data_IF_252655366874
#
_entry.id   IF_252655366874
#
_cell.length_a   1.000
_cell.length_b   1.000
_cell.length_c   1.000
_cell.angle_alpha   90.00
_cell.angle_beta   90.00
_cell.angle_gamma   90.00
#
_symmetry.space_group_name_H-M   'P 1'
#
loop_
_entity.id
_entity.type
_entity.pdbx_description
1 polymer ?
#
# COMPACT_ATOMS: atom_id res chain seq x y z
N UNK A 1 7.44 -22.77 4.45
CA UNK A 1 6.83 -21.88 5.65
C UNK A 1 8.11 -21.22 6.15
N UNK A 2 7.40 -19.65 5.98
CA UNK A 2 8.12 -18.61 6.87
C UNK A 2 8.71 -19.02 8.18
N UNK A 3 10.06 -18.48 7.91
CA UNK A 3 10.73 -18.50 9.49
C UNK A 3 10.27 -16.77 9.66
N UNK A 4 9.43 -16.90 10.92
CA UNK A 4 8.31 -15.98 11.21
C UNK A 4 9.27 -14.82 12.00
N UNK A 5 10.42 -14.14 10.97
CA UNK A 5 11.41 -13.27 11.85
C UNK A 5 10.69 -12.31 11.96
N UNK A 6 10.52 -11.14 11.06
CA UNK A 6 9.20 -10.13 11.31
C UNK A 6 8.44 -9.76 10.35
N UNK A 7 7.90 -10.79 9.10
CA UNK A 7 7.34 -10.97 7.96
C UNK A 7 6.10 -12.23 8.56
N UNK A 8 4.60 -12.02 9.04
CA UNK A 8 3.72 -12.79 9.49
C UNK A 8 2.96 -13.12 8.23
N UNK A 9 2.87 -12.35 7.24
CA UNK A 9 2.30 -12.45 6.25
C UNK A 9 2.73 -11.70 4.76
N UNK A 10 2.52 -12.52 3.44
CA UNK A 10 2.73 -11.61 2.12
C UNK A 10 1.37 -11.25 1.89
N UNK A 11 1.14 -9.95 0.92
CA UNK A 11 -0.18 -9.68 1.04
C UNK A 11 0.41 -9.20 -0.94
N UNK A 12 -0.37 -9.77 -2.05
CA UNK A 12 -0.47 -8.92 -3.10
C UNK A 12 -1.36 -8.56 -3.70
N UNK A 13 -1.43 -7.03 -4.14
CA UNK A 13 -2.65 -6.30 -3.97
C UNK A 13 -3.37 -6.60 -5.73
N UNK A 14 -4.53 -6.56 -5.20
CA UNK A 14 -5.24 -6.57 -7.11
C UNK A 14 -4.75 -5.73 -8.17
N UNK A 15 -4.32 -4.54 -7.45
CA UNK A 15 -3.82 -3.48 -8.76
C UNK A 15 -2.38 -3.94 -8.85
N UNK A 16 -1.74 -4.57 -8.40
CA UNK A 16 -0.29 -5.20 -9.13
C UNK A 16 -0.33 -5.69 -9.99
N UNK A 17 -1.54 -6.60 -9.82
CA UNK A 17 -1.80 -7.97 -11.12
C UNK A 17 -2.51 -7.36 -12.40
N UNK A 18 -3.41 -6.63 -11.55
CA UNK A 18 -4.79 -6.34 -12.55
C UNK A 18 -4.41 -4.87 -13.46
N UNK A 19 -3.38 -4.21 -12.92
CA UNK A 19 -3.31 -2.90 -14.03
C UNK A 19 -1.98 -3.52 -13.73
N UNK A 20 -1.53 -3.99 -15.16
CA UNK A 20 -0.01 -3.10 -15.80
C UNK A 20 0.37 -1.96 -15.79
N UNK A 21 1.23 -1.51 -15.11
CA UNK A 21 1.38 0.34 -15.73
C UNK A 21 2.11 0.22 -16.86
N UNK A 22 1.52 1.28 -17.35
CA UNK A 22 1.80 2.66 -18.31
C UNK A 22 3.37 3.22 -18.30
N UNK A 23 4.26 3.88 -18.66
CA UNK A 23 5.05 5.33 -18.88
C UNK A 23 3.84 6.08 -19.20
N UNK A 24 4.60 7.47 -19.05
CA UNK A 24 4.40 8.94 -19.31
C UNK A 24 3.95 8.60 -21.12
N UNK A 25 5.08 8.00 -21.64
CA UNK A 25 4.98 7.98 -22.78
C UNK A 25 4.12 6.93 -23.52
N UNK A 26 3.69 5.93 -22.80
CA UNK A 26 2.51 4.90 -23.82
C UNK A 26 2.08 4.07 -22.93
N UNK A 27 0.99 3.65 -22.93
CA UNK A 27 0.15 2.68 -22.14
C UNK A 27 0.75 0.61 -21.80
N UNK A 28 0.27 0.24 -21.19
CA UNK A 28 0.87 -0.64 -20.66
C UNK A 28 0.28 -1.65 -21.99
N UNK A 29 1.59 -2.95 -21.74
CA UNK A 29 2.06 -3.49 -22.76
C UNK A 29 0.90 -4.74 -22.77
N UNK A 30 0.45 -5.05 -21.28
CA UNK A 30 -0.14 -6.30 -20.67
C UNK A 30 -1.34 -5.59 -20.39
N UNK A 31 -2.71 -6.62 -21.44
CA UNK A 31 -4.48 -5.93 -21.27
C UNK A 31 -4.38 -6.04 -19.39
N UNK A 32 -5.03 -4.70 -19.11
CA UNK A 32 -6.28 -4.97 -17.60
C UNK A 32 -6.82 -6.50 -17.37
N UNK A 33 -6.90 -6.64 -16.54
CA UNK A 33 -7.75 -8.12 -16.57
C UNK A 33 -8.94 -7.99 -15.32
N UNK A 34 -10.30 -8.76 -15.33
CA UNK A 34 -11.13 -8.83 -14.62
C UNK A 34 -10.88 -8.86 -13.67
N UNK A 35 -11.51 -8.33 -12.66
CA UNK A 35 -11.53 -8.27 -11.05
C UNK A 35 -12.19 -9.72 -10.69
N UNK A 36 -12.77 -11.05 -11.17
CA UNK A 36 -12.98 -11.86 -10.52
C UNK A 36 -11.53 -12.94 -11.03
N UNK A 37 -11.10 -12.92 -12.54
CA UNK A 37 -10.09 -13.45 -13.09
C UNK A 37 -8.57 -13.15 -12.09
N UNK A 38 -9.00 -12.04 -11.59
CA UNK A 38 -7.39 -11.75 -10.79
C UNK A 38 -7.98 -11.99 -9.43
N UNK A 39 -9.00 -12.53 -8.71
CA UNK A 39 -9.47 -13.09 -7.95
C UNK A 39 -8.95 -14.55 -7.77
N UNK A 40 -9.23 -15.11 -8.95
CA UNK A 40 -9.02 -16.49 -8.97
C UNK A 40 -7.03 -16.75 -9.29
N UNK A 41 -6.49 -15.75 -9.90
CA UNK A 41 -5.05 -15.97 -10.30
C UNK A 41 -4.80 -15.78 -8.54
N UNK A 42 -4.63 -14.60 -7.78
CA UNK A 42 -4.69 -14.68 -6.78
C UNK A 42 -4.70 -15.58 -5.48
N UNK A 43 -6.14 -15.94 -5.09
CA UNK A 43 -6.38 -17.69 -4.89
C UNK A 43 -5.49 -18.91 -5.48
N UNK A 44 -5.06 -18.39 -6.22
CA UNK A 44 -3.81 -19.96 -7.17
C UNK A 44 -2.92 -19.51 -6.24
N UNK A 45 -2.31 -18.15 -6.18
CA UNK A 45 -1.20 -18.10 -6.00
C UNK A 45 -1.00 -18.09 -4.14
N UNK A 46 -1.82 -17.83 -3.42
CA UNK A 46 -2.28 -18.51 -1.74
C UNK A 46 -2.33 -20.10 -1.95
N UNK A 47 -2.91 -20.94 -2.80
CA UNK A 47 -2.62 -22.41 -2.83
C UNK A 47 -1.57 -22.65 -3.24
N UNK A 48 -0.47 -21.85 -3.68
CA UNK A 48 1.16 -22.10 -3.66
C UNK A 48 1.90 -22.13 -3.07
N UNK A 49 1.35 -21.06 -1.76
CA UNK A 49 2.14 -20.97 -0.52
C UNK A 49 2.43 -19.13 -0.73
N UNK A 50 2.66 -18.75 -2.08
CA UNK A 50 3.45 -17.31 -2.57
C UNK A 50 2.93 -15.91 -1.72
N UNK A 51 1.90 -16.42 -1.45
CA UNK A 51 1.11 -15.35 -0.72
C UNK A 51 0.01 -15.75 0.31
N UNK A 52 -0.14 -14.76 1.14
CA UNK A 52 -1.41 -15.45 2.10
C UNK A 52 -2.66 -14.61 2.17
N UNK A 53 -2.50 -13.13 1.56
CA UNK A 53 -3.50 -11.93 1.59
C UNK A 53 -3.47 -11.23 0.45
N UNK A 54 -4.42 -10.50 0.31
CA UNK A 54 -4.45 -9.52 -0.74
C UNK A 54 -5.23 -7.81 -0.16
N UNK A 55 -5.16 -6.77 -0.88
CA UNK A 55 -5.68 -5.97 -0.63
C UNK A 55 -5.96 -5.75 -1.83
N UNK A 56 -6.57 -3.89 -2.01
CA UNK A 56 -7.65 -3.73 -3.02
C UNK A 56 -8.22 -2.19 -3.25
N UNK A 57 -8.00 -1.87 -4.16
CA UNK A 57 -9.02 -0.21 -3.98
C UNK A 57 -10.79 -0.96 -4.45
N UNK A 58 -11.66 0.39 -4.22
CA UNK A 58 -13.29 -0.35 -4.69
C UNK A 58 -13.14 -0.35 -5.68
N UNK A 59 -12.61 0.35 -6.86
CA UNK A 59 -12.43 0.44 -8.05
C UNK A 59 -12.00 -0.71 -9.01
N UNK A 60 -10.86 -0.91 -8.47
CA UNK A 60 -10.21 -2.50 -8.74
C UNK A 60 -11.16 -3.80 -8.54
N UNK A 61 -12.46 -4.14 -7.92
CA UNK A 61 -13.59 -5.06 -7.59
C UNK A 61 -14.56 -4.15 -8.71
N UNK A 62 -14.96 -3.49 -8.85
CA UNK A 62 -16.31 -2.84 -9.45
C UNK A 62 -16.45 -1.19 -9.27
N UNK A 63 -16.68 -0.46 -10.45
CA UNK A 63 -16.90 0.42 -11.10
C UNK A 63 -17.63 1.08 -9.80
N UNK A 64 -17.45 2.13 -9.81
CA UNK A 64 -18.21 3.34 -9.10
C UNK A 64 -18.92 4.35 -9.77
N UNK A 65 -20.49 4.67 -9.82
CA UNK A 65 -20.92 5.22 -10.60
C UNK A 65 -21.20 6.62 -9.66
N UNK A 66 -20.65 7.78 -10.16
CA UNK A 66 -20.99 9.31 -9.29
C UNK A 66 -22.31 9.60 -9.38
N UNK A 67 -23.26 9.44 -10.31
CA UNK A 67 -24.59 9.72 -10.79
C UNK A 67 -25.36 8.83 -9.32
N UNK A 68 -25.41 7.59 -9.15
CA UNK A 68 -26.02 6.63 -8.25
C UNK A 68 -24.88 6.32 -6.78
N UNK A 69 -23.89 7.27 -6.34
CA UNK A 69 -23.17 7.21 -5.05
C UNK A 69 -23.42 6.29 -4.32
N UNK A 70 -24.99 5.75 -3.89
CA UNK A 70 -25.17 4.72 -2.73
C UNK A 70 -25.86 3.67 -3.14
N UNK A 71 -26.35 3.32 -4.22
CA UNK A 71 -26.99 1.86 -4.93
C UNK A 71 -26.50 0.83 -5.62
N UNK A 72 -25.12 1.30 -5.67
CA UNK A 72 -24.11 -0.01 -6.43
C UNK A 72 -23.87 -1.42 -5.01
N UNK A 73 -24.56 -0.81 -4.19
CA UNK A 73 -24.45 -2.10 -3.08
C UNK A 73 -25.26 -2.56 -2.91
N UNK A 74 -26.65 -2.54 -3.55
CA UNK A 74 -27.93 -3.51 -3.23
C UNK A 74 -27.74 -4.84 -4.00
N UNK A 75 -28.42 -5.46 -2.77
CA UNK A 75 -28.10 -6.73 -2.56
C UNK A 75 -28.77 -8.14 -3.79
N UNK A 76 -29.85 -6.94 -4.18
CA UNK A 76 -30.49 -7.68 -5.92
C UNK A 76 -29.41 -6.77 -7.18
N UNK A 77 -28.69 -5.90 -7.11
CA UNK A 77 -27.86 -5.54 -8.28
C UNK A 77 -26.88 -6.25 -8.20
N UNK A 78 -26.42 -6.07 -9.83
CA UNK A 78 -25.02 -6.84 -10.61
C UNK A 78 -23.72 -6.78 -10.02
N UNK A 79 -23.58 -5.18 -9.11
CA UNK A 79 -22.57 -4.91 -8.55
C UNK A 79 -22.02 -5.69 -7.48
N UNK A 80 -23.43 -5.98 -6.48
CA UNK A 80 -23.29 -7.17 -5.50
C UNK A 80 -22.96 -8.36 -5.71
N UNK A 81 -23.44 -8.49 -6.54
CA UNK A 81 -23.17 -10.39 -7.15
C UNK A 81 -22.13 -10.48 -7.38
N UNK A 82 -21.21 -9.55 -8.28
CA UNK A 82 -20.16 -9.58 -8.71
C UNK A 82 -18.95 -9.72 -7.34
N UNK A 83 -19.32 -8.68 -6.39
CA UNK A 83 -18.48 -8.76 -5.25
C UNK A 83 -18.36 -9.90 -4.56
N UNK A 84 -19.76 -10.53 -4.35
CA UNK A 84 -20.25 -11.95 -3.60
C UNK A 84 -19.24 -13.09 -4.40
N UNK A 85 -19.32 -12.88 -6.03
CA UNK A 85 -18.76 -14.15 -6.52
C UNK A 85 -16.86 -14.07 -6.36
N UNK A 86 -16.42 -12.36 -6.19
CA UNK A 86 -14.87 -12.43 -5.82
C UNK A 86 -14.76 -12.97 -4.27
N UNK A 87 -15.45 -12.66 -3.42
CA UNK A 87 -15.75 -13.39 -2.14
C UNK A 87 -15.76 -14.48 -2.19
N UNK A 88 -16.41 -15.39 -2.61
CA UNK A 88 -16.60 -16.61 -2.30
C UNK A 88 -14.89 -17.20 -3.51
N UNK A 89 -14.02 -16.79 -3.85
CA UNK A 89 -13.43 -17.28 -4.82
C UNK A 89 -12.07 -16.96 -3.76
N UNK A 90 -11.74 -15.61 -3.05
CA UNK A 90 -10.79 -15.39 -2.12
C UNK A 90 -11.22 -16.54 -0.94
N UNK A 91 -12.35 -16.87 -0.22
CA UNK A 91 -12.56 -17.38 1.00
C UNK A 91 -12.35 -18.74 0.07
N UNK A 92 -12.51 -19.72 -0.85
CA UNK A 92 -12.48 -20.83 -1.28
C UNK A 92 -11.11 -21.10 -1.50
N UNK A 93 -10.14 -20.08 -1.61
CA UNK A 93 -8.65 -19.72 -2.09
C UNK A 93 -7.83 -20.02 -1.00
N UNK A 94 -8.58 -19.54 0.32
CA UNK A 94 -7.82 -19.44 1.87
C UNK A 94 -6.96 -18.07 1.86
N UNK A 95 -7.50 -17.32 0.43
CA UNK A 95 -6.73 -15.84 0.74
C UNK A 95 -7.50 -14.82 1.61
N UNK A 96 -6.91 -13.80 2.24
CA UNK A 96 -7.56 -12.80 3.32
C UNK A 96 -7.31 -11.73 2.93
N UNK A 97 -8.23 -10.76 3.35
CA UNK A 97 -7.73 -9.05 3.09
C UNK A 97 -7.29 -8.53 4.23
N UNK A 98 -6.35 -7.83 3.77
CA UNK A 98 -5.62 -6.70 4.40
C UNK A 98 -5.80 -5.61 4.70
N UNK A 99 -6.34 -5.30 3.58
CA UNK A 99 -6.79 -3.72 3.70
C UNK A 99 -7.38 -3.63 2.11
N UNK A 100 -8.52 -2.36 2.73
CA UNK A 100 -9.09 -1.24 1.25
C UNK A 100 -8.91 -0.02 1.24
N UNK A 101 -8.55 0.52 -0.08
CA UNK A 101 -8.63 1.60 0.07
C UNK A 101 -9.44 2.28 -1.29
N UNK A 102 -9.66 3.85 -0.69
CA UNK A 102 -10.45 4.47 -1.77
C UNK A 102 -9.90 4.84 -3.12
N UNK A 103 -10.66 4.73 -4.37
CA UNK A 103 -9.44 5.32 -5.66
C UNK A 103 -9.92 6.95 -5.53
N UNK A 104 -10.01 7.99 -4.58
CA UNK A 104 -10.02 9.39 -5.40
C UNK A 104 -8.63 10.10 -6.27
N UNK A 105 -8.42 9.26 -7.19
CA UNK A 105 -7.35 9.41 -7.94
C UNK A 105 -8.08 9.31 -9.22
N UNK A 106 -8.11 8.06 -9.85
CA UNK A 106 -8.72 8.00 -11.34
C UNK A 106 -9.99 9.09 -11.72
N UNK A 107 -10.90 9.04 -11.11
CA UNK A 107 -12.21 9.87 -11.82
C UNK A 107 -11.79 11.55 -11.86
N UNK A 108 -12.27 12.32 -12.70
CA UNK A 108 -12.28 13.30 -13.02
C UNK A 108 -12.87 14.33 -12.22
N UNK A 109 -13.72 13.47 -11.53
CA UNK A 109 -14.46 14.82 -10.16
C UNK A 109 -13.77 15.37 -8.64
N UNK A 110 -12.51 14.01 -8.55
CA UNK A 110 -11.18 14.30 -7.75
C UNK A 110 -10.03 15.16 -8.06
N UNK A 111 -10.08 15.60 -9.15
CA UNK A 111 -8.44 15.95 -10.18
C UNK A 111 -8.11 17.30 -9.14
N UNK A 112 -8.93 18.03 -8.73
CA UNK A 112 -8.37 18.97 -7.57
C UNK A 112 -8.39 18.62 -5.95
N UNK A 113 -8.78 17.03 -5.79
CA UNK A 113 -8.27 16.37 -3.98
C UNK A 113 -9.63 15.85 -4.24
N UNK A 114 -9.99 14.83 -3.03
CA UNK A 114 -11.07 13.66 -2.30
C UNK A 114 -11.18 14.74 -1.53
N UNK A 115 -11.18 14.17 -0.11
CA UNK A 115 -11.26 14.93 1.19
C UNK A 115 -10.44 16.26 1.43
N UNK A 116 -9.77 16.84 0.87
CA UNK A 116 -9.61 18.41 0.66
C UNK A 116 -9.62 19.17 -0.28
N UNK A 117 -10.85 18.92 -1.35
CA UNK A 117 -11.27 19.48 -2.38
C UNK A 117 -11.92 21.17 -1.84
N UNK A 118 -11.13 21.87 -2.48
CA UNK A 118 -11.74 23.06 -2.64
C UNK A 118 -13.52 23.14 -2.36
N UNK A 119 -14.23 22.35 -2.99
CA UNK A 119 -15.72 22.17 -3.90
C UNK A 119 -16.16 21.19 -2.20
N UNK A 120 -16.51 21.76 -1.55
CA UNK A 120 -18.17 20.93 -0.30
C UNK A 120 -18.43 20.21 -0.66
N UNK A 121 -19.09 19.97 -2.28
CA UNK A 121 -19.83 18.95 -2.76
C UNK A 121 -18.82 17.90 -2.94
N UNK A 122 -17.84 18.19 -3.63
CA UNK A 122 -17.11 16.90 -3.95
C UNK A 122 -16.47 16.28 -2.48
N UNK A 123 -15.92 17.00 -1.81
CA UNK A 123 -15.84 16.51 -0.16
C UNK A 123 -16.60 15.48 -0.09
N UNK A 124 -18.40 16.04 -0.12
CA UNK A 124 -19.24 15.26 0.43
C UNK A 124 -19.07 13.84 -0.64
N UNK A 125 -19.07 14.47 -1.31
CA UNK A 125 -19.06 12.97 -2.43
C UNK A 125 -17.77 12.03 -2.47
N UNK A 126 -16.83 12.54 -2.15
CA UNK A 126 -15.48 11.74 -1.25
C UNK A 126 -15.94 10.84 -0.27
N UNK A 127 -16.43 11.89 0.55
CA UNK A 127 -16.70 11.13 1.94
C UNK A 127 -17.76 9.43 1.69
N UNK A 128 -18.87 9.79 1.03
CA UNK A 128 -19.91 8.85 0.76
C UNK A 128 -18.54 7.93 0.06
N UNK A 129 -17.76 8.11 -1.26
CA UNK A 129 -17.09 7.05 -2.00
C UNK A 129 -16.45 6.45 -0.71
N UNK A 130 -15.67 7.11 0.15
CA UNK A 130 -15.56 5.85 1.56
C UNK A 130 -15.94 5.65 2.13
N UNK A 131 -17.43 5.56 2.04
CA UNK A 131 -18.10 5.28 3.02
C UNK A 131 -18.75 3.81 2.50
N UNK A 132 -18.97 3.71 1.12
CA UNK A 132 -18.97 2.66 -0.27
C UNK A 132 -17.55 1.75 0.25
N UNK A 133 -16.40 2.06 -0.15
CA UNK A 133 -15.19 1.83 0.02
C UNK A 133 -15.13 0.57 1.27
N UNK A 134 -15.51 0.94 2.85
CA UNK A 134 -15.82 0.78 3.91
C UNK A 134 -16.90 -0.01 3.80
N UNK A 135 -17.89 -0.30 3.09
CA UNK A 135 -19.06 -1.52 3.20
C UNK A 135 -18.38 -2.65 1.85
N UNK A 136 -17.48 -2.23 1.02
CA UNK A 136 -17.17 -3.08 0.38
C UNK A 136 -15.68 -3.89 1.20
N UNK A 137 -14.92 -3.28 1.97
CA UNK A 137 -14.03 -4.11 2.45
C UNK A 137 -14.98 -5.05 3.86
N UNK A 138 -15.81 -4.12 4.66
CA UNK A 138 -16.54 -5.21 5.74
C UNK A 138 -16.85 -6.49 5.01
N UNK A 139 -17.66 -6.48 3.53
CA UNK A 139 -18.51 -7.30 3.01
C UNK A 139 -17.11 -8.53 2.77
N UNK A 140 -15.95 -8.19 2.31
CA UNK A 140 -14.65 -9.01 1.79
C UNK A 140 -14.18 -9.70 3.48
N UNK A 141 -14.07 -9.04 4.80
CA UNK A 141 -13.38 -9.64 6.03
C UNK A 141 -12.13 -8.58 5.88
N UNK A 142 -11.92 -7.31 5.25
CA UNK A 142 -10.72 -6.76 5.06
C UNK A 142 -10.58 -6.11 6.53
N UNK A 143 -9.18 -6.19 6.91
CA UNK A 143 -7.97 -6.06 8.62
C UNK A 143 -8.16 -4.43 8.68
N UNK A 144 -7.58 -3.79 7.72
CA UNK A 144 -7.47 -1.63 7.45
C UNK A 144 -8.23 -1.56 6.36
N UNK A 145 -8.06 -0.21 6.82
CA UNK A 145 -8.52 0.70 5.71
C UNK A 145 -7.39 1.63 5.73
N UNK A 146 -6.97 1.91 4.68
CA UNK A 146 -5.90 2.98 4.37
C UNK A 146 -6.30 4.14 3.39
N UNK A 147 -6.10 5.09 3.75
CA UNK A 147 -5.74 6.05 3.22
C UNK A 147 -4.76 7.02 2.33
N UNK A 148 -4.75 6.41 1.02
CA UNK A 148 -3.71 6.84 0.27
C UNK A 148 -4.26 8.46 -0.04
N UNK A 149 -2.74 8.82 -0.05
CA UNK A 149 -3.06 10.35 -0.07
C UNK A 149 -3.97 11.04 -1.60
N UNK A 150 -3.56 10.07 -2.73
CA UNK A 150 -4.77 10.30 -3.95
C UNK A 150 -4.42 11.68 -4.75
N UNK A 151 -4.77 12.37 -4.66
CA UNK A 151 -5.05 13.72 -5.35
C UNK A 151 -4.97 14.74 -3.83
N UNK A 152 -4.99 14.75 -2.78
CA UNK A 152 -4.65 15.67 -2.02
C UNK A 152 -3.54 16.28 -1.17
N UNK A 153 -3.51 17.35 -2.55
CA UNK A 153 -2.08 18.07 -2.65
C UNK A 153 -2.85 19.31 -3.46
N UNK A 154 -1.30 20.21 -4.14
CA UNK A 154 -1.70 21.31 -4.67
C UNK A 154 -0.35 21.12 -5.95
N UNK A 155 -0.41 22.12 -6.92
CA UNK A 155 -0.01 22.53 -7.71
C UNK A 155 0.10 24.60 -7.81
N UNK A 156 -0.92 24.74 -7.42
CA UNK A 156 -1.00 26.21 -7.83
C UNK A 156 -1.08 27.22 -6.33
N UNK A 157 -0.42 27.40 -5.86
CA UNK A 157 -0.31 28.68 -4.57
C UNK A 157 -1.77 29.21 -4.28
N UNK A 158 -1.88 30.21 -5.31
CA UNK A 158 -3.50 30.84 -5.54
C UNK A 158 -4.57 30.07 -5.68
N UNK A 159 -4.32 28.58 -5.49
CA UNK A 159 -5.92 28.62 -5.46
C UNK A 159 -5.49 27.37 -4.63
N UNK A 160 -4.77 27.30 -3.88
CA UNK A 160 -5.04 26.24 -2.64
C UNK A 160 -5.88 27.22 -0.94
N UNK A 161 -6.16 26.60 -0.37
CA UNK A 161 -6.74 27.22 0.81
C UNK A 161 -5.60 26.33 2.18
N UNK A 162 -4.77 27.10 2.14
CA UNK A 162 -3.79 26.53 3.23
C UNK A 162 -4.12 26.97 4.77
N UNK A 163 -5.51 27.44 4.80
CA UNK A 163 -5.77 27.88 6.06
C UNK A 163 -6.72 26.73 6.46
N UNK A 164 -7.37 25.72 5.58
CA UNK A 164 -8.77 24.81 6.19
C UNK A 164 -8.50 23.68 5.38
N UNK A 165 -7.32 23.47 4.21
CA UNK A 165 -6.96 21.91 4.02
C UNK A 165 -6.80 20.78 4.97
N UNK A 166 -6.01 20.97 6.34
CA UNK A 166 -5.72 20.26 7.26
C UNK A 166 -6.84 19.77 8.23
N UNK A 167 -7.58 21.18 8.33
CA UNK A 167 -9.48 20.62 8.86
C UNK A 167 -9.89 19.97 8.00
N UNK A 168 -10.17 19.91 6.52
CA UNK A 168 -10.64 19.64 6.05
C UNK A 168 -9.94 17.23 5.94
N UNK A 169 -9.17 17.56 5.96
CA UNK A 169 -8.68 16.31 5.81
C UNK A 169 -8.80 15.61 7.17
N UNK A 170 -8.82 15.95 8.14
CA UNK A 170 -8.87 15.76 9.84
C UNK A 170 -10.45 15.00 9.49
N UNK A 171 -11.16 16.33 9.32
CA UNK A 171 -12.88 15.99 9.53
C UNK A 171 -13.19 14.65 8.15
N UNK A 172 -12.37 14.10 7.00
CA UNK A 172 -12.56 13.39 6.21
C UNK A 172 -11.78 12.01 7.08
N UNK A 173 -11.22 12.35 7.44
CA UNK A 173 -10.78 10.99 8.24
C UNK A 173 -10.99 10.33 9.32
N UNK A 174 -11.40 11.47 10.56
CA UNK A 174 -12.26 10.74 11.64
C UNK A 174 -13.76 10.37 11.09
N UNK A 175 -14.17 11.08 9.83
CA UNK A 175 -15.45 10.53 9.42
C UNK A 175 -15.26 9.12 9.39
N UNK A 176 -14.15 8.76 8.68
CA UNK A 176 -14.12 7.28 8.54
C UNK A 176 -14.03 6.38 9.62
N UNK A 177 -13.26 6.61 10.63
CA UNK A 177 -13.55 5.48 11.87
C UNK A 177 -14.93 5.96 12.84
N UNK A 178 -15.55 7.27 12.66
CA UNK A 178 -16.81 7.34 13.17
C UNK A 178 -17.97 6.77 12.24
N UNK A 179 -18.06 6.49 10.91
CA UNK A 179 -19.16 5.73 10.03
C UNK A 179 -18.43 4.30 10.46
N UNK A 180 -17.39 3.61 10.20
CA UNK A 180 -16.78 2.35 10.95
C UNK A 180 -17.84 1.83 12.50
N UNK A 181 -17.22 3.02 13.31
CA UNK A 181 -18.21 2.49 14.49
C UNK A 181 -19.84 2.29 14.31
N UNK A 182 -20.79 3.56 13.68
CA UNK A 182 -21.72 3.70 13.45
C UNK A 182 -22.28 2.40 12.96
N UNK A 183 -21.64 1.70 11.86
CA UNK A 183 -21.62 0.72 10.97
C UNK A 183 -21.75 -0.37 11.82
N UNK A 184 -20.79 -0.32 12.93
CA UNK A 184 -20.69 -1.63 13.80
C UNK A 184 -19.58 -2.57 13.25
N UNK A 185 -18.65 -2.17 12.16
CA UNK A 185 -18.10 -2.82 11.00
C UNK A 185 -17.08 -3.67 12.31
N UNK A 186 -16.78 -4.82 12.43
CA UNK A 186 -15.79 -5.35 13.74
C UNK A 186 -14.98 -5.85 12.87
N UNK A 187 -14.55 -6.26 11.97
CA UNK A 187 -13.31 -6.63 10.63
C UNK A 187 -12.34 -5.78 10.79
N UNK A 188 -12.43 -4.35 11.00
CA UNK A 188 -11.13 -3.45 10.88
C UNK A 188 -10.67 -3.48 12.63
N UNK A 189 -9.52 -3.66 12.45
CA UNK A 189 -8.54 -3.67 13.40
C UNK A 189 -7.38 -2.73 13.43
N UNK A 190 -7.60 -1.19 12.23
CA UNK A 190 -7.33 -0.10 12.42
C UNK A 190 -7.43 0.63 10.73
N UNK A 191 -7.11 1.95 10.81
CA UNK A 191 -6.81 2.28 9.70
C UNK A 191 -5.57 3.09 9.58
N UNK A 192 -4.63 3.01 8.44
CA UNK A 192 -3.59 3.66 7.86
C UNK A 192 -3.70 4.94 7.11
N UNK A 193 -2.27 5.72 7.31
CA UNK A 193 -2.19 6.85 6.33
C UNK A 193 -0.88 6.02 5.26
N UNK A 194 -1.25 6.14 3.97
CA UNK A 194 0.29 6.06 3.08
C UNK A 194 0.69 6.98 2.85
N UNK A 195 1.75 8.11 3.39
CA UNK A 195 2.44 9.29 2.28
C UNK A 195 2.88 8.83 1.45
N UNK A 196 2.77 10.07 0.56
CA UNK A 196 3.77 10.71 -0.36
C UNK A 196 3.63 12.03 -0.62
N UNK A 197 5.36 12.53 -1.32
CA UNK A 197 5.49 13.44 -1.53
C UNK A 197 5.15 14.31 -2.73
N UNK A 198 4.91 13.83 -3.42
CA UNK A 198 4.42 13.85 -4.95
C UNK A 198 3.41 12.95 -5.49
N UNK A 199 2.92 13.74 -6.93
CA UNK A 199 2.66 12.80 -7.75
C UNK A 199 1.31 11.53 -7.05
N UNK A 200 -0.18 12.15 -7.71
CA UNK A 200 -0.29 12.72 -8.98
C UNK A 200 -0.33 14.43 -9.10
N UNK A 201 0.08 14.90 -7.78
CA UNK A 201 0.43 16.45 -7.98
C UNK A 201 1.63 16.98 -7.17
N UNK A 202 2.16 18.09 -8.14
CA UNK A 202 3.06 18.43 -7.79
C UNK A 202 4.06 18.38 -6.11
N UNK A 203 2.56 18.63 -5.24
CA UNK A 203 3.37 18.37 -3.66
C UNK A 203 1.99 18.13 -3.04
N UNK A 204 2.27 16.83 -2.39
CA UNK A 204 0.93 16.35 -1.37
C UNK A 204 1.12 17.08 0.23
N UNK A 205 -0.37 16.59 0.75
CA UNK A 205 -0.33 17.42 2.26
C UNK A 205 0.22 16.55 3.08
N UNK A 206 0.15 15.42 3.13
CA UNK A 206 1.34 14.53 4.17
C UNK A 206 2.62 13.81 3.27
N UNK A 207 3.52 14.54 3.20
CA UNK A 207 4.65 13.66 2.19
C UNK A 207 5.76 12.84 2.91
N UNK A 208 5.48 12.29 3.71
CA UNK A 208 6.43 11.54 4.47
C UNK A 208 5.77 10.91 5.81
N UNK A 209 6.43 10.11 6.07
CA UNK A 209 5.54 9.06 7.55
C UNK A 209 5.66 9.92 8.55
N UNK A 210 6.92 11.11 8.81
CA UNK A 210 6.94 11.74 9.88
C UNK A 210 5.74 13.30 9.73
N UNK A 211 5.66 13.34 9.15
CA UNK A 211 4.20 14.08 8.80
C UNK A 211 2.72 13.45 9.26
N UNK A 212 2.92 12.54 8.77
CA UNK A 212 1.62 11.71 8.71
C UNK A 212 1.42 10.90 10.24
N UNK A 213 2.48 10.81 10.89
CA UNK A 213 2.33 10.80 12.66
C UNK A 213 1.88 11.78 12.87
N UNK A 214 2.86 12.83 12.59
CA UNK A 214 2.20 14.07 13.06
C UNK A 214 1.07 14.62 12.98
N UNK A 215 0.45 14.46 12.00
CA UNK A 215 -1.14 14.64 11.98
C UNK A 215 -1.90 13.78 12.48
N UNK A 216 -1.70 12.38 12.48
CA UNK A 216 -2.48 11.34 13.58
C UNK A 216 -2.50 11.97 15.00
N UNK A 217 -1.36 11.80 14.90
CA UNK A 217 -1.67 12.51 16.93
C UNK A 217 -1.50 13.63 17.20
N UNK A 218 -1.98 14.67 16.37
CA UNK A 218 -2.60 15.80 16.52
C UNK A 218 -3.97 16.12 16.14
N UNK A 219 -4.00 15.70 15.10
CA UNK A 219 -5.80 15.91 14.63
C UNK A 219 -6.87 14.81 15.06
N UNK A 220 -6.27 13.62 14.59
CA UNK A 220 -7.49 12.61 14.54
C UNK A 220 -7.69 12.43 15.97
N UNK A 221 -9.05 12.01 16.11
CA UNK A 221 -10.19 11.36 17.28
C UNK A 221 -9.79 10.46 17.95
N UNK A 222 -9.21 9.77 17.23
CA UNK A 222 -8.82 8.26 17.53
C UNK A 222 -7.43 7.64 16.97
N UNK A 223 -6.49 8.58 17.88
CA UNK A 223 -4.83 8.15 16.93
C UNK A 223 -4.39 6.61 16.99
N UNK A 224 -4.88 6.05 17.80
CA UNK A 224 -4.37 4.53 18.52
C UNK A 224 -4.85 3.40 17.26
N UNK A 225 -6.11 3.58 16.61
CA UNK A 225 -6.62 3.54 15.45
C UNK A 225 -6.21 3.72 14.30
N UNK A 226 -5.35 4.28 14.06
CA UNK A 226 -4.40 5.01 13.13
C UNK A 226 -3.37 4.53 13.08
N UNK A 227 -2.50 4.29 12.08
CA UNK A 227 -1.00 4.10 11.85
C UNK A 227 -0.73 4.78 10.34
N UNK A 228 0.77 4.28 10.17
CA UNK A 228 0.95 4.38 9.27
C UNK A 228 1.02 3.36 8.31
N UNK A 229 1.18 3.21 7.22
CA UNK A 229 1.72 1.79 6.29
C UNK A 229 3.09 3.01 4.95
N UNK A 230 3.97 3.03 5.39
CA UNK A 230 5.12 3.22 4.51
C UNK A 230 5.56 2.65 3.10
N UNK A 231 5.41 3.21 2.16
CA UNK A 231 5.98 2.61 1.10
C UNK A 231 6.97 2.95 1.16
N UNK A 232 8.09 2.03 2.06
CA UNK A 232 9.40 2.25 2.31
C UNK A 232 10.28 2.79 1.48
N UNK A 233 10.69 2.34 0.07
CA UNK A 233 11.96 1.98 -0.73
C UNK A 233 11.51 3.53 -1.64
N UNK A 234 9.98 3.38 -1.55
CA UNK A 234 9.57 4.20 -3.02
C UNK A 234 9.18 5.93 -2.51
N UNK A 235 7.82 5.81 -2.06
CA UNK A 235 7.77 7.47 -0.85
C UNK A 235 8.74 8.01 -0.68
N UNK A 236 9.34 7.27 0.63
CA UNK A 236 10.33 7.55 1.49
C UNK A 236 11.91 7.93 0.65
N UNK A 237 12.14 6.70 -0.23
CA UNK A 237 13.17 7.36 -1.34
C UNK A 237 12.71 8.64 -2.06
N UNK A 238 11.57 9.03 -2.92
CA UNK A 238 11.43 10.08 -3.19
C UNK A 238 11.81 10.88 -2.74
N UNK A 239 11.65 11.52 -1.49
CA UNK A 239 12.36 12.19 -0.63
C UNK A 239 14.15 12.05 0.29
N UNK A 240 14.52 10.87 -0.75
CA UNK A 240 15.46 10.87 -0.06
C UNK A 240 16.14 10.40 1.24
N UNK A 241 15.07 9.53 1.58
CA UNK A 241 14.63 9.60 3.17
C UNK A 241 15.27 8.19 3.13
N UNK A 242 16.38 7.63 4.13
CA UNK A 242 16.21 6.02 4.68
C UNK A 242 15.42 5.55 5.29
N UNK A 243 15.30 4.20 4.15
CA UNK A 243 13.98 2.99 5.07
C UNK A 243 14.62 2.97 6.51
N UNK A 244 15.40 2.69 6.71
CA UNK A 244 15.87 2.40 8.23
C UNK A 244 15.50 2.95 8.93
N UNK A 245 15.56 4.09 8.83
CA UNK A 245 15.49 5.62 10.02
C UNK A 245 13.98 5.73 9.76
N UNK A 246 13.21 5.54 8.83
CA UNK A 246 11.58 5.48 8.75
C UNK A 246 11.05 4.38 9.05
N UNK A 247 11.54 2.83 9.57
CA UNK A 247 11.05 2.05 10.24
C UNK A 247 11.37 1.98 11.55
N UNK A 248 12.71 2.28 11.99
CA UNK A 248 13.19 2.18 13.47
C UNK A 248 11.95 3.80 14.13
N UNK A 249 11.59 4.91 13.53
CA UNK A 249 11.10 5.81 13.76
C UNK A 249 9.68 5.24 13.92
N UNK A 250 9.07 4.81 13.46
CA UNK A 250 7.30 4.05 12.87
C UNK A 250 7.68 3.36 14.35
N UNK A 251 8.28 2.06 14.46
CA UNK A 251 8.20 1.24 15.63
C UNK A 251 8.56 1.91 17.05
N UNK A 252 9.40 2.64 17.11
CA UNK A 252 9.19 3.87 18.23
C UNK A 252 8.13 4.49 18.44
N UNK A 253 7.15 5.16 17.69
CA UNK A 253 6.11 5.79 17.65
C UNK A 253 4.64 4.43 17.82
N UNK A 254 4.96 3.38 17.64
CA UNK A 254 4.03 2.12 17.64
C UNK A 254 3.07 2.67 16.40
N UNK A 255 3.62 3.12 15.72
CA UNK A 255 2.88 3.62 14.16
C UNK A 255 2.34 2.94 13.17
N UNK A 256 3.66 1.87 13.09
CA UNK A 256 3.64 0.93 12.13
C UNK A 256 2.58 -0.30 11.96
N UNK A 257 1.43 -0.05 11.07
CA UNK A 257 0.92 -1.20 11.06
C UNK A 257 1.23 -2.68 10.40
N UNK A 258 1.20 -1.92 8.84
CA UNK A 258 2.31 -2.83 7.73
C UNK A 258 3.01 -1.75 7.02
N UNK A 259 3.60 -2.72 5.90
CA UNK A 259 4.52 -1.79 5.05
C UNK A 259 3.83 -2.25 3.51
N UNK A 260 3.59 -1.55 2.60
CA UNK A 260 4.22 -1.16 1.83
C UNK A 260 5.73 -1.58 0.65
N UNK A 261 5.98 -2.42 -0.16
CA UNK A 261 7.11 -3.07 -0.58
C UNK A 261 7.29 -3.07 -2.07
N UNK A 262 8.39 -2.62 -2.49
CA UNK A 262 9.04 -2.80 -3.93
C UNK A 262 10.19 -2.22 -3.90
N UNK A 263 10.15 -1.61 -4.79
CA UNK A 263 12.13 -0.79 -5.19
C UNK A 263 11.84 0.38 -5.83
N UNK A 264 12.55 1.19 -5.88
CA UNK A 264 13.20 3.12 -5.95
C UNK A 264 14.07 3.02 -6.03
N UNK A 265 14.57 4.23 -7.47
CA UNK A 265 15.92 4.67 -7.49
C UNK A 265 15.39 6.23 -7.21
N UNK A 266 16.47 5.87 -5.67
CA UNK A 266 16.00 7.87 -5.06
C UNK A 266 16.42 8.39 -5.36
N UNK A 267 15.14 9.78 -5.13
CA UNK A 267 15.12 11.15 -5.83
C UNK A 267 14.33 11.05 -7.11
N UNK A 268 13.87 10.01 -7.97
CA UNK A 268 13.04 9.52 -9.24
C UNK A 268 11.65 9.89 -8.56
N UNK A 269 10.80 9.84 -9.71
CA UNK A 269 9.35 9.59 -9.92
C UNK A 269 9.21 8.32 -9.19
N UNK A 270 7.92 8.37 -8.73
CA UNK A 270 7.30 6.81 -8.32
C UNK A 270 8.03 6.04 -9.65
N UNK A 271 8.52 5.21 -9.37
CA UNK A 271 9.06 3.60 -9.77
C UNK A 271 7.76 2.52 -10.32
N UNK A 272 7.52 2.41 -8.95
CA UNK A 272 7.16 0.91 -8.65
C UNK A 272 7.33 0.10 -9.12
N UNK A 273 8.72 -0.06 -8.90
CA UNK A 273 9.24 -1.18 -9.50
C UNK A 273 9.28 -2.66 -8.41
N UNK A 274 9.47 -3.69 -8.64
CA UNK A 274 9.22 -4.66 -8.19
C UNK A 274 10.27 -5.05 -6.87
N UNK A 275 10.57 -5.72 -5.82
CA UNK A 275 11.64 -5.61 -4.90
C UNK A 275 12.62 -5.91 -5.53
N UNK A 276 14.07 -5.56 -5.38
CA UNK A 276 14.87 -5.82 -5.76
C UNK A 276 15.58 -5.29 -7.14
N UNK A 277 14.57 -5.15 -7.68
CA UNK A 277 14.78 -4.66 -9.22
C UNK A 277 15.20 -2.79 -8.96
N UNK A 278 16.02 -2.67 -10.17
CA UNK A 278 16.67 -1.80 -10.09
C UNK A 278 18.55 -1.48 -10.03
N UNK A 279 19.15 -0.53 -9.65
CA UNK A 279 20.44 -0.23 -9.19
C UNK A 279 20.66 -0.28 -7.87
N UNK A 280 19.65 0.33 -7.29
CA UNK A 280 19.82 0.44 -5.65
C UNK A 280 18.99 -0.63 -5.05
N UNK A 281 18.87 -0.67 -3.61
CA UNK A 281 18.37 -1.21 -2.28
C UNK A 281 18.71 -2.47 -2.46
N UNK A 282 19.66 -3.67 -2.11
CA UNK A 282 19.70 -4.69 -1.82
C UNK A 282 20.19 -4.16 -0.16
N UNK A 283 21.43 -3.50 0.25
CA UNK A 283 21.72 -3.49 1.33
C UNK A 283 20.65 -2.49 2.59
N UNK A 284 19.97 -1.25 2.14
CA UNK A 284 19.46 -0.91 2.53
C UNK A 284 17.81 -1.49 3.00
N UNK A 285 16.93 -2.64 1.98
CA UNK A 285 16.30 -3.14 1.94
C UNK A 285 16.62 -4.67 2.96
N UNK A 286 17.85 -5.12 2.96
CA UNK A 286 18.21 -5.98 4.40
C UNK A 286 18.47 -5.25 5.32
N UNK A 287 19.20 -3.91 5.73
CA UNK A 287 19.01 -3.95 7.16
C UNK A 287 17.90 -2.93 7.86
N UNK A 288 16.85 -2.96 6.55
CA UNK A 288 15.56 -2.32 6.97
C UNK A 288 14.40 -3.74 7.22
N UNK A 289 14.76 -4.51 6.74
CA UNK A 289 14.03 -6.46 7.67
C UNK A 289 15.09 -6.24 8.73
N UNK A 290 16.33 -5.93 9.16
CA UNK A 290 16.56 -6.29 10.27
C UNK A 290 15.92 -5.45 11.16
N UNK A 291 16.04 -4.34 10.87
CA UNK A 291 16.09 -2.97 12.01
C UNK A 291 14.39 -3.13 12.42
N UNK A 292 13.48 -3.87 11.29
CA UNK A 292 11.43 -4.07 11.83
C UNK A 292 11.86 -5.39 12.51
N UNK A 293 13.05 -6.17 12.73
CA UNK A 293 13.23 -7.43 13.74
C UNK A 293 13.43 -7.18 15.10
N UNK A 294 14.75 -6.27 14.78
CA UNK A 294 15.31 -5.25 16.11
C UNK A 294 14.19 -4.53 16.90
N UNK A 295 13.44 -3.95 15.81
CA UNK A 295 12.47 -3.29 16.55
C UNK A 295 11.17 -4.52 17.49
N UNK A 296 11.02 -5.93 17.20
CA UNK A 296 10.26 -6.18 17.74
C UNK A 296 8.99 -6.47 16.80
N UNK A 297 8.94 -5.53 15.43
CA UNK A 297 7.92 -5.55 15.13
C UNK A 297 7.35 -7.21 14.15
N UNK A 298 6.59 -7.65 14.03
CA UNK A 298 5.48 -8.37 13.64
C UNK A 298 4.34 -8.12 12.49
N UNK A 299 4.65 -7.99 11.26
CA UNK A 299 3.37 -7.41 10.43
C UNK A 299 3.66 -8.03 8.97
N UNK A 300 2.22 -7.68 8.21
CA UNK A 300 2.01 -8.04 6.90
C UNK A 300 3.22 -7.19 5.91
N UNK A 301 3.96 -7.75 5.13
CA UNK A 301 4.56 -7.06 3.81
C UNK A 301 3.62 -7.26 2.85
N UNK A 302 2.97 -6.21 2.26
CA UNK A 302 2.12 -5.42 1.01
C UNK A 302 3.37 -5.17 -0.40
N UNK A 303 2.92 -5.96 -1.18
CA UNK A 303 3.45 -5.13 -2.24
C UNK A 303 3.01 -4.00 -2.81
N UNK A 304 3.98 -3.01 -3.21
CA UNK A 304 3.30 -1.86 -3.86
C UNK A 304 4.26 -1.59 -5.08
N UNK A 305 4.00 -2.40 -6.15
CA UNK A 305 4.21 -2.79 -7.17
C UNK A 305 4.16 -3.07 -9.01
N UNK A 306 4.34 -2.73 -9.48
CA UNK A 306 4.14 -3.18 -11.08
C UNK A 306 5.36 -4.10 -11.60
N UNK A 307 5.07 -5.01 -12.81
CA UNK A 307 5.51 -5.59 -13.73
C UNK A 307 6.05 -4.88 -14.65
N UNK A 308 6.81 -4.40 -15.04
CA UNK A 308 7.99 -3.77 -16.00
C UNK A 308 7.54 -3.72 -17.15
N UNK A 309 7.08 -2.56 -17.70
CA UNK A 309 6.88 -2.55 -18.81
C UNK A 309 7.29 -3.30 -20.20
N UNK A 310 8.70 -4.01 -19.81
CA UNK A 310 9.56 -4.38 -20.50
C UNK A 310 9.02 -5.93 -20.51
N UNK A 311 8.53 -6.62 -19.73
CA UNK A 311 8.20 -7.66 -19.02
C UNK A 311 6.85 -8.23 -19.39
N UNK A 312 6.87 -9.66 -20.76
CA UNK A 312 5.57 -9.87 -21.03
C UNK A 312 5.22 -9.84 -22.11
N UNK A 313 4.39 -10.68 -22.81
CA UNK A 313 3.66 -10.10 -24.53
C UNK A 313 2.73 -10.50 -24.03
N UNK A 314 1.60 -9.48 -24.69
CA UNK A 314 -0.06 -9.75 -24.61
C UNK A 314 -0.60 -10.88 -24.71
N UNK A 315 0.21 -12.08 -25.24
CA UNK A 315 -0.50 -13.29 -25.36
C UNK A 315 -0.26 -14.10 -24.51
N UNK A 316 0.81 -13.90 -23.38
CA UNK A 316 1.14 -14.20 -22.69
C UNK A 316 0.59 -13.72 -21.49
N UNK A 317 -0.09 -13.30 -21.11
CA UNK A 317 -0.02 -12.01 -19.90
C UNK A 317 -0.25 -12.35 -18.65
N UNK A 318 -0.79 -13.95 -18.62
CA UNK A 318 -1.12 -14.48 -17.71
C UNK A 318 0.07 -15.42 -17.24
N UNK A 319 0.95 -15.72 -17.57
CA UNK A 319 2.57 -16.20 -17.29
C UNK A 319 3.33 -15.38 -16.59
N UNK A 320 3.06 -13.95 -17.30
CA UNK A 320 4.08 -13.12 -16.77
C UNK A 320 3.52 -12.07 -15.09
N UNK A 321 2.12 -12.07 -15.25
CA UNK A 321 1.68 -12.46 -13.98
C UNK A 321 1.88 -13.50 -12.74
N UNK A 322 2.18 -14.90 -13.17
CA UNK A 322 2.26 -15.61 -12.28
C UNK A 322 3.74 -15.39 -12.20
N UNK A 323 4.82 -15.56 -13.19
CA UNK A 323 6.18 -15.31 -12.60
C UNK A 323 6.42 -13.80 -12.07
N UNK A 324 6.08 -12.55 -11.92
CA UNK A 324 6.01 -11.67 -10.98
C UNK A 324 5.24 -11.98 -9.73
N UNK A 325 4.14 -12.64 -9.34
CA UNK A 325 3.90 -12.72 -8.09
C UNK A 325 4.92 -14.03 -7.42
N UNK A 326 5.28 -14.55 -8.32
CA UNK A 326 6.71 -15.46 -7.94
C UNK A 326 7.75 -14.73 -7.06
N UNK A 327 8.40 -13.83 -8.01
CA UNK A 327 9.37 -13.31 -8.24
C UNK A 327 9.37 -12.49 -6.91
N UNK A 328 8.38 -11.64 -6.82
CA UNK A 328 8.13 -10.96 -5.67
C UNK A 328 8.29 -11.25 -4.40
N UNK A 329 7.37 -12.04 -4.03
CA UNK A 329 7.08 -13.25 -2.77
C UNK A 329 8.76 -13.65 -2.74
N UNK A 330 9.35 -14.39 -3.51
CA UNK A 330 11.10 -15.18 -3.29
C UNK A 330 12.01 -13.56 -3.05
N UNK A 331 11.72 -12.34 -3.41
CA UNK A 331 12.50 -11.89 -3.08
C UNK A 331 12.18 -11.22 -1.40
N UNK A 332 11.41 -11.14 -0.91
CA UNK A 332 11.03 -11.13 0.94
C UNK A 332 11.66 -12.36 1.43
N UNK A 333 11.42 -13.40 0.52
CA UNK A 333 12.29 -14.44 1.43
C UNK A 333 13.65 -14.40 1.59
N UNK A 334 14.71 -14.10 0.00
CA UNK A 334 15.37 -13.21 0.17
C UNK A 334 16.26 -12.57 1.09
N UNK A 335 15.40 -11.58 1.02
CA UNK A 335 15.57 -10.46 2.31
C UNK A 335 15.81 -10.48 3.82
N UNK A 336 14.67 -11.65 3.91
CA UNK A 336 14.47 -12.25 5.31
C UNK A 336 15.29 -13.03 5.51
N UNK A 337 16.01 -14.09 4.90
CA UNK A 337 17.43 -14.74 5.16
C UNK A 337 18.54 -14.24 5.51
N UNK A 338 18.79 -12.77 4.51
CA UNK A 338 19.71 -12.33 4.66
C UNK A 338 20.07 -11.45 5.68
N UNK A 339 18.81 -10.93 6.17
CA UNK A 339 18.94 -9.97 7.24
C UNK A 339 19.21 -10.94 8.74
N UNK A 340 18.71 -12.42 8.62
CA UNK A 340 19.03 -13.17 9.69
C UNK A 340 20.35 -13.36 9.91
N UNK A 341 21.25 -13.25 8.95
CA UNK A 341 22.14 -13.74 8.85
C UNK A 341 23.57 -12.63 9.68
N UNK A 342 22.91 -11.27 9.67
CA UNK A 342 23.41 -9.87 9.77
C UNK A 342 23.44 -10.34 11.88
N UNK A 343 24.55 -10.31 12.32
CA UNK A 343 24.92 -10.00 13.39
C UNK A 343 25.40 -8.82 14.20
N UNK A 344 25.28 -8.51 15.48
CA UNK A 344 26.11 -7.18 15.20
C UNK A 344 27.35 -7.32 15.61
N UNK A 345 27.49 -5.99 15.23
CA UNK A 345 29.79 -5.89 15.54
C UNK A 345 29.78 -5.87 16.16
N UNK A 346 31.36 -6.19 16.45
CA UNK A 346 31.98 -6.17 17.45
C UNK A 346 32.14 -4.81 18.40
N UNK A 347 32.13 -4.76 19.39
CA UNK A 347 32.27 -3.41 19.86
C UNK A 347 33.56 -2.63 19.65
N UNK A 348 34.76 -3.39 19.67
CA UNK A 348 35.95 -2.93 19.28
C UNK A 348 36.13 -2.81 17.98
N UNK A 349 35.42 -2.87 16.89
CA UNK A 349 35.21 -3.40 15.56
C UNK A 349 35.09 -1.15 14.90
N UNK A 350 36.45 -0.32 14.19
CA UNK A 350 35.83 0.42 13.66
C UNK A 350 34.81 0.26 12.44
N UNK A 351 34.25 1.52 11.93
CA UNK A 351 32.93 1.71 11.39
C UNK A 351 32.96 0.86 9.59
N UNK A 352 34.20 0.80 9.52
CA UNK A 352 35.09 0.29 8.15
C UNK A 352 34.77 -1.16 8.41
N UNK A 353 35.50 -1.92 9.47
CA UNK A 353 35.30 -3.00 10.12
C UNK A 353 33.87 -3.63 9.89
N UNK A 354 33.28 -2.78 10.72
CA UNK A 354 31.64 -3.00 11.27
C UNK A 354 30.89 -3.42 10.03
N UNK A 355 31.17 -2.79 8.91
CA UNK A 355 30.17 -2.60 7.67
C UNK A 355 31.17 -3.80 6.22
N UNK A 356 32.43 -4.24 6.92
CA UNK A 356 32.74 -5.33 5.56
C UNK A 356 32.72 -6.61 6.43
N UNK A 357 32.38 -6.86 8.22
CA UNK A 357 32.18 -7.79 8.71
C UNK A 357 30.68 -7.94 8.46
N UNK A 358 29.49 -6.69 8.00
CA UNK A 358 27.96 -7.26 7.92
C UNK A 358 28.22 -7.78 6.07
N UNK A 359 29.13 -7.17 5.67
CA UNK A 359 29.09 -7.74 4.18
C UNK A 359 29.35 -9.25 4.05
N UNK A 360 30.51 -8.99 4.78
CA UNK A 360 30.79 -10.69 4.84
C UNK A 360 29.87 -11.80 5.04
N UNK A 361 29.07 -11.66 6.07
CA UNK A 361 27.60 -12.27 6.46
C UNK A 361 26.39 -12.08 5.89
N UNK A 362 26.56 -11.55 4.80
CA UNK A 362 25.51 -11.17 3.50
C UNK A 362 26.07 -12.18 2.36
N UNK A 363 27.38 -11.91 1.97
CA UNK A 363 28.09 -12.91 1.09
C UNK A 363 28.48 -14.27 1.43
N UNK A 364 28.36 -14.62 2.54
CA UNK A 364 28.40 -15.95 3.01
C UNK A 364 29.88 -16.63 3.04
N UNK A 365 30.78 -15.42 3.24
CA UNK A 365 32.41 -15.29 3.36
C UNK A 365 32.92 -15.19 5.03
#
# INVERSE_FOLDING_TARGET
>A
MYDKYCVTARSMPFWCVQNPLGDPFGGPVQPKQDSLETAKMLAKACKAGLIDMTSTHDDDLVPWDPQHPEDDLDPKGEVYRKLQAIRKVLREGGLKVNMVTCSLHGNPLFRAGGLTNPDPKIRALAAKKVERTLRIGHLLGAKHYTYWVARDGFEVYAKTDFAHLYDWLADGLNHVTDYIAKMKFTNYKGATVEPKPNEPRGAMFLPTAGHAVGFIMTRLKKPDFWGVNPELLQHEGMCLINSVLTVSYLCACKKMKFLHFGSQIKGQFDNDFPPLVGPEGLKETVWMFKALADCGWKGVVEFDCHMLRSEGSPDKAEDARWRFVKSCSEAVDICVKLAQRLKPAAKTANGTEAELAAIRQLCGC
#
